data_IF_881785420581
#
_entry.id   IF_881785420581
#
_cell.length_a   1.000
_cell.length_b   1.000
_cell.length_c   1.000
_cell.angle_alpha   90.00
_cell.angle_beta   90.00
_cell.angle_gamma   90.00
#
_symmetry.space_group_name_H-M   'P 1'
#
loop_
_entity.id
_entity.type
_entity.pdbx_description
1 polymer ?
#
# COMPACT_ATOMS: atom_id res chain seq x y z
N UNK A 1 -23.08 -15.06 7.80
CA UNK A 1 -22.35 -13.65 7.73
C UNK A 1 -21.20 -13.47 8.18
N UNK A 2 -20.54 -12.60 8.29
CA UNK A 2 -19.96 -11.81 6.89
C UNK A 2 -18.29 -11.62 6.84
N UNK A 3 -17.62 -11.65 6.09
CA UNK A 3 -16.61 -10.95 5.90
C UNK A 3 -16.59 -9.23 6.06
N UNK A 4 -15.90 -8.77 7.28
CA UNK A 4 -16.62 -7.37 7.49
C UNK A 4 -15.49 -6.37 7.38
N UNK A 5 -15.93 -5.47 6.58
CA UNK A 5 -14.42 -4.05 6.52
C UNK A 5 -14.44 -3.88 7.51
N UNK A 6 -13.18 -3.22 9.11
CA UNK A 6 -12.88 -2.33 9.90
C UNK A 6 -11.79 -1.56 9.57
N UNK A 7 -12.39 -0.26 8.60
CA UNK A 7 -11.76 0.60 8.82
C UNK A 7 -11.27 1.82 9.62
N UNK A 8 -10.10 1.64 9.10
CA UNK A 8 -9.11 2.29 10.60
C UNK A 8 -8.17 3.63 10.27
N UNK A 9 -8.61 4.81 9.30
CA UNK A 9 -7.68 5.33 8.91
C UNK A 9 -7.26 6.31 9.98
N UNK A 10 -8.31 6.70 11.03
CA UNK A 10 -7.59 7.50 12.00
C UNK A 10 -6.54 6.64 13.37
N UNK A 11 -6.16 5.84 13.25
CA UNK A 11 -5.83 5.31 14.38
C UNK A 11 -4.11 5.08 13.34
N UNK A 12 -3.18 4.94 14.36
CA UNK A 12 -1.77 4.48 14.54
C UNK A 12 -2.00 3.33 13.99
N UNK A 13 -0.64 2.90 13.20
CA UNK A 13 -0.54 1.35 13.29
C UNK A 13 -0.33 0.28 14.69
N UNK A 14 -1.27 -0.18 14.95
CA UNK A 14 -0.89 -1.44 16.23
C UNK A 14 0.34 -2.39 15.98
N UNK A 15 0.46 -3.05 17.34
CA UNK A 15 1.98 -3.69 17.27
C UNK A 15 0.93 -4.75 17.02
N UNK A 16 1.98 -5.97 17.04
CA UNK A 16 1.57 -7.54 17.14
C UNK A 16 0.95 -7.83 18.30
N UNK A 17 1.67 -7.09 19.67
CA UNK A 17 0.89 -7.80 20.46
C UNK A 17 -0.40 -7.36 21.23
N UNK A 18 -0.86 -5.82 20.72
CA UNK A 18 -1.74 -5.33 20.69
C UNK A 18 -3.00 -6.33 20.27
N UNK A 19 -2.88 -6.35 18.68
CA UNK A 19 -3.60 -7.21 18.12
C UNK A 19 -3.65 -9.01 19.06
N UNK A 20 -3.11 -9.42 18.95
CA UNK A 20 -2.89 -10.72 20.08
C UNK A 20 -4.23 -10.16 21.34
N UNK A 21 -3.78 -8.63 21.99
CA UNK A 21 -4.55 -8.64 23.36
C UNK A 21 -5.64 -8.37 23.13
N UNK A 22 -6.03 -7.99 22.29
CA UNK A 22 -7.00 -6.28 22.08
C UNK A 22 -7.98 -6.47 21.04
N UNK A 23 -7.33 -7.88 20.03
CA UNK A 23 -8.32 -7.07 18.70
C UNK A 23 -9.16 -8.68 18.79
N UNK A 24 -10.59 -9.11 18.46
CA UNK A 24 -11.15 -10.04 18.20
C UNK A 24 -10.23 -11.48 17.27
N UNK A 25 -10.78 -12.59 17.77
CA UNK A 25 -10.39 -13.42 16.83
C UNK A 25 -11.64 -13.63 15.58
N UNK A 26 -10.66 -14.57 14.57
CA UNK A 26 -10.72 -14.60 13.14
C UNK A 26 -10.93 -12.87 12.64
N UNK A 27 -9.94 -12.40 13.22
CA UNK A 27 -9.02 -10.99 12.27
C UNK A 27 -8.28 -11.04 11.45
N UNK A 28 -8.33 -10.59 10.48
CA UNK A 28 -7.14 -10.40 9.28
C UNK A 28 -6.76 -9.07 9.41
N UNK A 29 -5.61 -8.48 9.48
CA UNK A 29 -5.28 -7.41 8.96
C UNK A 29 -4.58 -7.13 7.35
N UNK A 30 -4.90 -6.05 7.16
CA UNK A 30 -4.62 -5.86 6.08
C UNK A 30 -3.52 -4.66 5.89
N UNK A 31 -2.32 -4.49 4.88
CA UNK A 31 -1.07 -3.49 4.96
C UNK A 31 -1.51 -2.16 5.59
N UNK A 32 0.10 -1.99 6.34
CA UNK A 32 -0.24 -0.84 7.11
C UNK A 32 -1.00 -0.89 8.62
N UNK A 33 -1.82 -1.85 9.19
CA UNK A 33 -2.75 -1.74 10.21
C UNK A 33 -1.44 -2.17 10.74
N UNK A 34 -0.80 -3.05 10.92
CA UNK A 34 -0.27 -4.00 12.04
C UNK A 34 1.39 -3.20 11.61
N UNK A 35 2.31 -2.55 12.54
CA UNK A 35 3.93 -1.94 12.20
C UNK A 35 4.73 -3.53 12.42
N UNK A 36 4.30 -4.56 12.15
CA UNK A 36 4.99 -5.90 11.84
C UNK A 36 5.00 -6.51 10.22
N UNK A 37 5.80 -7.44 10.49
CA UNK A 37 5.73 -8.38 8.99
C UNK A 37 5.00 -9.18 9.46
N UNK A 38 4.47 -9.77 8.34
CA UNK A 38 3.47 -11.00 7.89
C UNK A 38 3.55 -12.01 9.29
N UNK A 39 2.36 -12.27 9.58
CA UNK A 39 2.42 -13.36 10.88
C UNK A 39 0.98 -14.12 10.79
N UNK A 40 0.98 -15.25 11.08
CA UNK A 40 -0.45 -15.96 11.44
C UNK A 40 0.02 -17.09 12.42
N UNK A 41 -1.22 -16.60 13.33
CA UNK A 41 -1.39 -17.41 15.00
C UNK A 41 -2.52 -17.76 14.90
N UNK A 42 -2.55 -19.09 15.56
CA UNK A 42 -3.70 -20.24 15.85
C UNK A 42 -3.49 -20.34 17.44
N UNK A 43 -4.91 -19.72 17.94
CA UNK A 43 -4.94 -20.37 19.72
C UNK A 43 -6.19 -20.65 19.93
N UNK A 44 -6.15 -21.40 21.41
CA UNK A 44 -7.66 -21.57 21.41
C UNK A 44 -8.91 -20.77 21.12
N UNK A 45 -8.24 -19.42 21.62
CA UNK A 45 -9.32 -18.50 21.64
C UNK A 45 -9.38 -18.12 19.85
N UNK A 46 -8.85 -18.78 18.62
CA UNK A 46 -9.30 -18.51 17.64
C UNK A 46 -7.46 -18.12 16.40
N UNK A 47 -8.07 -17.79 15.33
CA UNK A 47 -7.35 -17.20 13.65
C UNK A 47 -6.70 -15.98 13.88
N UNK A 48 -5.26 -15.20 13.94
CA UNK A 48 -5.28 -13.72 13.42
C UNK A 48 -4.08 -14.45 12.32
N UNK A 49 -4.97 -13.48 11.52
CA UNK A 49 -3.54 -13.19 10.56
C UNK A 49 -3.16 -11.28 9.70
N UNK A 50 -2.25 -11.25 9.70
CA UNK A 50 -1.31 -10.00 9.01
C UNK A 50 -0.99 -10.60 7.86
N UNK A 51 -1.38 -9.22 6.93
CA UNK A 51 -1.04 -10.00 5.50
C UNK A 51 -0.36 -8.40 5.31
N UNK A 52 1.02 -7.98 5.05
CA UNK A 52 1.93 -7.27 4.89
C UNK A 52 2.91 -6.54 4.59
N UNK A 53 3.13 -6.00 3.56
CA UNK A 53 4.81 -6.10 2.58
C UNK A 53 5.60 -5.06 2.91
N UNK A 54 5.40 -3.73 4.31
CA UNK A 54 5.97 -2.57 4.30
C UNK A 54 6.84 -2.81 5.27
N UNK A 55 6.52 -3.43 6.26
CA UNK A 55 7.54 -3.42 7.89
C UNK A 55 7.96 -4.54 8.28
N UNK A 56 9.59 -4.82 8.39
CA UNK A 56 10.12 -6.26 8.71
C UNK A 56 10.50 -7.41 7.93
N UNK A 57 10.30 -7.07 6.65
CA UNK A 57 10.41 -7.97 5.28
C UNK A 57 11.32 -7.69 4.20
N UNK A 58 11.92 -8.41 3.69
CA UNK A 58 12.16 -8.44 2.66
C UNK A 58 11.28 -8.00 1.17
N UNK A 59 11.14 -6.87 0.67
CA UNK A 59 10.29 -6.69 -0.27
C UNK A 59 10.40 -7.01 -1.67
N UNK A 60 11.79 -7.59 -2.10
CA UNK A 60 12.04 -8.37 -3.12
C UNK A 60 11.10 -9.94 -3.00
N UNK A 61 11.57 -10.49 -1.65
CA UNK A 61 11.30 -12.02 -1.47
C UNK A 61 9.70 -11.76 -0.98
N UNK A 62 9.14 -10.96 -1.15
CA UNK A 62 7.64 -10.42 -0.36
C UNK A 62 6.63 -9.99 -1.52
N UNK A 63 5.47 -10.71 -1.73
CA UNK A 63 4.75 -10.42 -2.19
C UNK A 63 3.72 -9.09 -1.56
N UNK A 64 3.21 -8.64 -2.33
CA UNK A 64 2.19 -7.33 -2.18
C UNK A 64 1.01 -8.41 -1.48
N UNK A 65 0.77 -7.18 -0.79
CA UNK A 65 -0.81 -7.91 0.30
C UNK A 65 -1.86 -8.74 -0.38
N UNK A 66 -1.81 -8.32 -1.30
CA UNK A 66 -3.56 -8.49 -2.20
C UNK A 66 -3.13 -9.88 -3.00
N UNK A 67 -1.81 -9.92 -3.34
CA UNK A 67 -1.14 -11.63 -3.62
C UNK A 67 -0.55 -12.44 -2.48
N UNK A 68 -0.36 -11.79 -1.49
CA UNK A 68 -0.24 -12.72 -0.48
C UNK A 68 -1.94 -13.16 0.16
N UNK A 69 -3.12 -12.70 -0.16
CA UNK A 69 -4.33 -12.84 -0.02
C UNK A 69 -5.17 -14.23 -1.00
N UNK A 70 -5.18 -13.31 -2.29
CA UNK A 70 -4.80 -14.64 -2.91
C UNK A 70 -4.69 -16.05 -3.33
N UNK A 71 -3.15 -15.88 -3.12
CA UNK A 71 -2.53 -17.33 -2.46
C UNK A 71 -3.12 -18.55 -1.07
N UNK A 72 -3.44 -17.43 0.15
CA UNK A 72 -3.70 -17.51 1.06
C UNK A 72 -5.19 -18.42 0.46
N UNK A 73 -5.99 -17.79 0.20
CA UNK A 73 -7.85 -18.51 0.21
C UNK A 73 -7.21 -19.62 -0.79
N UNK A 74 -6.62 -19.57 -2.08
CA UNK A 74 -6.01 -20.90 -2.67
C UNK A 74 -5.59 -22.11 -2.02
N UNK A 75 -4.57 -21.61 -0.53
CA UNK A 75 -4.27 -22.70 0.23
C UNK A 75 -4.77 -23.06 1.21
N UNK A 76 -6.29 -22.81 1.40
CA UNK A 76 -7.03 -22.76 2.41
C UNK A 76 -7.13 -21.73 3.46
N UNK A 77 -7.34 -20.70 3.30
CA UNK A 77 -7.39 -19.52 4.50
C UNK A 77 -9.18 -19.79 5.13
N UNK A 78 -9.85 -19.89 4.21
CA UNK A 78 -10.81 -20.49 4.67
C UNK A 78 -11.54 -21.66 5.45
N UNK A 79 -10.63 -22.62 5.06
CA UNK A 79 -10.66 -23.99 6.47
C UNK A 79 -10.31 -23.44 7.48
N UNK A 80 -9.61 -22.23 7.68
CA UNK A 80 -9.37 -21.60 9.30
C UNK A 80 -10.18 -20.97 9.71
N UNK A 81 -10.40 -19.38 8.78
CA UNK A 81 -11.52 -18.54 9.11
C UNK A 81 -12.79 -18.83 8.23
N UNK A 82 -13.66 -19.60 9.20
CA UNK A 82 -14.87 -20.14 9.29
C UNK A 82 -15.20 -20.43 10.47
N UNK A 83 -16.69 -19.87 10.43
CA UNK A 83 -17.43 -20.88 11.72
C UNK A 83 -18.31 -21.43 10.93
N UNK A 84 -19.85 -22.02 12.00
CA UNK A 84 -20.72 -23.28 11.26
C UNK A 84 -21.04 -22.45 10.23
N UNK A 85 -21.54 -21.35 10.08
CA UNK A 85 -22.18 -20.34 9.21
C UNK A 85 -21.05 -20.13 8.40
N UNK A 86 -20.06 -20.68 7.97
CA UNK A 86 -19.21 -20.02 6.12
C UNK A 86 -17.95 -19.55 6.89
N UNK A 87 -17.33 -18.94 5.78
CA UNK A 87 -16.33 -17.77 5.74
C UNK A 87 -16.43 -16.62 6.95
N UNK A 88 -15.54 -16.76 7.45
CA UNK A 88 -16.00 -15.49 8.29
C UNK A 88 -14.69 -14.90 8.88
N UNK A 89 -14.16 -13.17 8.84
CA UNK A 89 -13.19 -12.80 9.28
C UNK A 89 -13.45 -11.10 9.27
N UNK A 90 -12.74 -10.56 10.67
CA UNK A 90 -12.94 -9.03 10.69
C UNK A 90 -11.78 -8.74 9.81
N UNK A 91 -11.94 -7.84 8.68
CA UNK A 91 -10.48 -7.44 7.97
C UNK A 91 -10.25 -5.92 8.35
N UNK A 92 -9.21 -5.68 9.29
CA UNK A 92 -9.00 -4.72 9.47
C UNK A 92 -7.66 -3.64 8.67
N UNK A 93 -8.19 -2.77 8.15
CA UNK A 93 -7.29 -1.23 6.84
C UNK A 93 -7.32 -0.43 7.69
N UNK A 94 -6.15 0.70 7.73
CA UNK A 94 -6.11 1.94 7.63
C UNK A 94 -6.03 3.26 6.48
N UNK A 95 -6.16 2.11 5.24
CA UNK A 95 -6.09 2.91 3.55
C UNK A 95 -6.60 1.59 3.05
N UNK A 96 -7.06 2.17 1.71
CA UNK A 96 -7.71 1.90 0.60
C UNK A 96 -6.78 1.98 -0.59
N UNK A 97 -5.99 1.90 -0.78
CA UNK A 97 -4.84 2.16 -1.68
C UNK A 97 -5.17 0.93 -2.57
N UNK A 98 -4.59 0.22 -3.86
CA UNK A 98 -5.27 -0.36 -5.09
C UNK A 98 -4.57 -1.70 -4.27
N UNK A 99 -3.44 -1.89 -3.91
CA UNK A 99 -3.19 -3.12 -3.11
C UNK A 99 -4.55 -3.52 -2.07
N UNK A 100 -4.65 -3.15 -1.13
CA UNK A 100 -5.50 -3.34 0.03
C UNK A 100 -7.15 -3.37 -0.43
N UNK A 101 -7.09 -2.45 -1.38
CA UNK A 101 -8.61 -2.44 -2.22
C UNK A 101 -8.88 -3.70 -2.72
N UNK A 102 -7.94 -4.04 -3.76
CA UNK A 102 -7.90 -5.39 -4.46
C UNK A 102 -7.55 -6.97 -3.18
N UNK A 103 -6.88 -6.54 -1.92
CA UNK A 103 -7.58 -7.74 -1.21
C UNK A 103 -8.39 -7.23 -0.63
N UNK A 104 -9.27 -6.60 -0.17
CA UNK A 104 -10.25 -6.81 0.06
C UNK A 104 -11.54 -7.43 -1.17
N UNK A 105 -11.70 -7.08 -2.36
CA UNK A 105 -12.11 -7.67 -3.07
C UNK A 105 -11.68 -9.19 -2.80
N UNK A 106 -11.30 -9.85 -2.71
CA UNK A 106 -10.58 -11.05 -2.95
C UNK A 106 -11.09 -11.75 -1.71
N UNK A 107 -11.14 -11.12 -0.58
CA UNK A 107 -11.75 -11.95 1.07
C UNK A 107 -13.15 -11.91 0.64
N UNK A 108 -13.66 -10.83 0.33
CA UNK A 108 -15.34 -10.37 0.13
C UNK A 108 -15.58 -11.03 -1.10
N UNK A 109 -15.32 -11.59 -1.99
CA UNK A 109 -15.65 -12.11 -2.98
C UNK A 109 -15.07 -13.56 -3.37
N UNK A 110 -14.34 -14.10 -2.26
CA UNK A 110 -13.41 -15.70 -1.74
C UNK A 110 -13.68 -16.64 -2.96
N UNK A 111 -14.96 -16.84 -3.05
CA UNK A 111 -15.31 -18.28 -4.17
C UNK A 111 -14.90 -17.89 -5.71
N UNK A 112 -14.54 -16.52 -5.93
CA UNK A 112 -13.82 -15.80 -7.42
C UNK A 112 -12.61 -16.46 -7.28
N UNK A 113 -11.87 -16.41 -6.19
CA UNK A 113 -10.13 -16.52 -6.27
C UNK A 113 -9.94 -18.09 -5.44
N UNK A 114 -10.73 -18.80 -4.99
CA UNK A 114 -10.74 -19.85 -4.86
C UNK A 114 -10.29 -20.74 -5.59
N UNK A 115 -10.47 -20.92 -7.12
CA UNK A 115 -9.80 -21.64 -8.02
C UNK A 115 -9.05 -20.85 -9.05
N UNK A 116 -8.37 -21.31 -10.16
CA UNK A 116 -7.10 -20.50 -10.80
C UNK A 116 -8.31 -19.96 -12.34
N UNK A 117 -9.20 -20.33 -12.56
CA UNK A 117 -10.25 -20.51 -13.49
C UNK A 117 -10.43 -19.04 -14.36
N UNK A 118 -9.99 -17.83 -13.16
CA UNK A 118 -10.27 -16.37 -13.85
C UNK A 118 -9.24 -15.83 -13.73
N UNK A 119 -8.44 -16.04 -15.33
CA UNK A 119 -7.26 -15.21 -15.81
C UNK A 119 -7.39 -14.23 -16.07
N UNK A 120 -8.41 -13.17 -16.00
CA UNK A 120 -7.84 -11.59 -16.09
C UNK A 120 -7.82 -10.93 -14.41
N UNK A 121 -8.53 -11.93 -12.95
CA UNK A 121 -8.13 -11.84 -11.54
C UNK A 121 -6.84 -12.18 -11.43
N UNK A 122 -6.23 -13.18 -12.06
CA UNK A 122 -5.00 -13.52 -12.00
C UNK A 122 -4.37 -12.75 -12.59
N UNK A 123 -4.43 -12.36 -13.49
CA UNK A 123 -3.21 -10.85 -14.33
C UNK A 123 -3.42 -9.85 -13.55
N UNK A 124 -4.69 -9.39 -13.02
CA UNK A 124 -4.94 -8.11 -12.38
C UNK A 124 -4.06 -8.11 -10.63
N UNK A 125 -4.40 -8.99 -10.08
CA UNK A 125 -3.67 -9.55 -8.96
C UNK A 125 -1.82 -9.44 -9.21
N UNK A 126 -1.60 -9.81 -10.53
CA UNK A 126 -0.08 -10.21 -10.51
C UNK A 126 0.68 -8.48 -11.24
N UNK A 127 -0.26 -8.07 -11.80
CA UNK A 127 -0.04 -6.77 -12.16
C UNK A 127 0.57 -5.53 -11.02
N UNK A 128 -0.66 -6.02 -9.96
CA UNK A 128 -0.71 -4.76 -8.28
C UNK A 128 0.31 -5.49 -7.77
N UNK A 129 0.50 -7.04 -7.58
CA UNK A 129 1.74 -7.45 -6.92
C UNK A 129 3.39 -7.00 -7.30
N UNK A 130 3.37 -6.83 -8.78
CA UNK A 130 4.82 -6.09 -9.02
C UNK A 130 4.96 -4.94 -8.99
N UNK A 131 3.77 -3.45 -9.34
CA UNK A 131 3.27 -2.49 -9.15
C UNK A 131 4.12 -2.31 -7.80
N UNK A 132 3.43 -2.59 -6.90
CA UNK A 132 3.57 -2.39 -5.41
C UNK A 132 4.11 -2.69 -4.47
N UNK A 133 4.54 -4.20 -4.86
CA UNK A 133 6.18 -4.65 -4.14
C UNK A 133 7.04 -3.94 -4.42
N UNK A 134 7.24 -3.27 -5.76
CA UNK A 134 8.57 -2.22 -5.77
C UNK A 134 8.15 -0.85 -6.16
N UNK A 135 6.99 -0.54 -5.03
CA UNK A 135 6.47 0.51 -5.33
C UNK A 135 6.32 1.73 -6.35
N UNK A 136 6.15 1.43 -7.92
CA UNK A 136 6.13 1.60 -9.32
C UNK A 136 7.40 1.60 -9.64
N UNK A 137 8.48 1.29 -9.00
CA UNK A 137 9.62 0.74 -10.05
C UNK A 137 9.75 -0.05 -11.32
N UNK A 138 8.86 -1.27 -10.90
CA UNK A 138 8.80 -2.44 -11.97
C UNK A 138 8.59 -1.76 -13.39
N UNK A 139 9.51 -2.09 -14.49
CA UNK A 139 9.96 -2.06 -15.74
C UNK A 139 9.14 -2.53 -16.94
N UNK A 140 7.74 -2.08 -16.37
CA UNK A 140 6.18 -2.18 -17.09
C UNK A 140 6.55 -1.51 -18.93
N UNK A 141 6.28 -1.48 -20.18
CA UNK A 141 6.47 -0.55 -21.06
C UNK A 141 5.52 0.65 -20.57
N UNK A 142 5.80 1.95 -21.13
CA UNK A 142 4.86 2.78 -20.98
C UNK A 142 3.45 2.67 -21.01
N UNK A 143 3.56 1.91 -22.64
CA UNK A 143 2.17 1.57 -23.08
C UNK A 143 1.68 0.48 -23.48
N UNK A 144 1.80 -0.05 -21.98
CA UNK A 144 1.38 -1.38 -21.76
C UNK A 144 -0.01 -1.45 -21.83
N UNK A 145 -1.09 -1.89 -22.35
CA UNK A 145 -2.88 -1.58 -22.23
C UNK A 145 -3.28 -2.58 -20.90
N UNK A 146 -2.51 -2.86 -20.04
CA UNK A 146 -2.81 -3.55 -18.83
C UNK A 146 -2.89 -2.49 -17.93
N UNK A 147 -1.72 -1.31 -17.59
CA UNK A 147 -1.09 -0.13 -17.05
C UNK A 147 -2.79 0.70 -17.32
N UNK A 148 -3.25 0.95 -18.33
CA UNK A 148 -4.09 1.99 -18.25
C UNK A 148 -5.89 0.74 -17.89
N UNK A 149 -5.49 -0.66 -18.13
CA UNK A 149 -7.17 -1.12 -17.51
C UNK A 149 -6.48 -0.81 -15.94
N UNK A 150 -5.66 -1.26 -15.09
CA UNK A 150 -5.35 -0.62 -14.15
C UNK A 150 -5.54 0.53 -13.35
N UNK A 151 -5.06 1.54 -14.26
CA UNK A 151 -5.84 3.10 -13.82
C UNK A 151 -6.89 2.91 -13.91
N UNK A 152 -8.08 2.43 -14.98
CA UNK A 152 -9.54 2.15 -14.92
C UNK A 152 -10.03 1.96 -13.52
N UNK A 153 -9.36 0.58 -12.71
CA UNK A 153 -9.85 -0.28 -12.09
C UNK A 153 -9.68 0.56 -10.58
N UNK A 154 -8.56 1.17 -10.58
CA UNK A 154 -8.28 1.85 -9.34
C UNK A 154 -8.38 3.16 -8.76
N UNK A 155 -8.79 3.99 -10.23
CA UNK A 155 -9.18 5.48 -10.53
C UNK A 155 -10.04 5.80 -9.24
N UNK A 156 -10.76 5.23 -8.89
CA UNK A 156 -11.66 5.82 -7.23
C UNK A 156 -10.78 5.76 -6.55
N UNK A 157 -9.95 4.88 -6.16
CA UNK A 157 -8.95 5.48 -5.03
C UNK A 157 -7.69 6.83 -5.17
N UNK A 158 -7.65 6.75 -6.69
CA UNK A 158 -6.75 8.03 -6.99
C UNK A 158 -7.13 9.09 -7.24
N UNK A 159 -8.31 9.44 -7.55
CA UNK A 159 -9.06 10.64 -7.30
C UNK A 159 -9.07 10.89 -6.04
N UNK A 160 -9.76 9.95 -5.52
CA UNK A 160 -9.97 10.09 -3.86
C UNK A 160 -8.86 10.83 -3.27
N UNK A 161 -7.01 10.19 -3.38
CA UNK A 161 -5.94 10.89 -3.26
C UNK A 161 -5.47 12.00 -3.41
N UNK A 162 -5.80 11.98 -4.96
CA UNK A 162 -5.71 13.85 -5.33
C UNK A 162 -6.44 14.96 -4.91
N UNK A 163 -7.48 14.39 -4.44
CA UNK A 163 -8.59 15.59 -4.09
C UNK A 163 -8.33 15.48 -2.60
N UNK A 164 -7.54 15.25 -1.89
CA UNK A 164 -6.98 14.94 -0.54
C UNK A 164 -8.18 14.52 0.36
N UNK A 165 -8.42 13.29 -0.08
CA UNK A 165 -9.69 12.66 0.85
C UNK A 165 -9.04 11.53 1.74
N UNK A 166 -7.85 10.93 1.24
CA UNK A 166 -6.69 10.02 2.13
C UNK A 166 -6.79 11.69 3.42
N UNK A 167 -6.35 12.79 3.17
CA UNK A 167 -5.94 13.26 4.66
C UNK A 167 -7.16 13.67 5.22
N UNK A 168 -8.45 13.63 4.91
CA UNK A 168 -9.52 13.45 5.58
C UNK A 168 -9.26 12.72 6.65
N UNK A 169 -8.99 11.60 6.60
CA UNK A 169 -9.54 9.74 7.26
C UNK A 169 -10.75 9.73 7.57
N UNK A 170 -11.90 9.69 7.02
CA UNK A 170 -12.94 9.34 6.85
C UNK A 170 -13.05 8.44 6.87
N UNK A 171 -13.49 7.50 7.63
CA UNK A 171 -14.18 5.92 7.34
C UNK A 171 -15.31 5.57 6.60
N UNK A 172 -16.22 6.44 5.95
CA UNK A 172 -17.21 6.21 5.21
C UNK A 172 -16.69 6.82 4.10
N UNK A 173 -15.75 7.56 3.74
CA UNK A 173 -15.36 7.83 2.34
C UNK A 173 -14.26 6.95 1.64
N UNK A 174 -13.96 5.98 2.76
CA UNK A 174 -12.66 4.90 2.55
C UNK A 174 -13.72 3.38 2.12
N UNK A 175 -15.02 3.30 2.87
CA UNK A 175 -15.46 2.11 2.67
C UNK A 175 -16.50 2.59 1.18
N UNK A 176 -16.98 3.91 1.06
CA UNK A 176 -17.47 4.38 -0.65
C UNK A 176 -16.55 4.17 -1.48
N UNK A 177 -14.77 4.58 -1.55
CA UNK A 177 -13.91 4.12 -2.21
C UNK A 177 -13.67 2.57 -2.38
N UNK A 178 -14.03 1.78 -1.33
CA UNK A 178 -13.05 0.53 -1.80
C UNK A 178 -14.60 0.11 -2.51
N UNK A 179 -16.01 0.40 -2.44
CA UNK A 179 -17.36 -0.70 -3.06
C UNK A 179 -17.43 -0.20 -4.39
N UNK A 180 -16.90 1.17 -4.78
CA UNK A 180 -16.63 1.77 -5.57
C UNK A 180 -15.38 0.89 -7.04
N UNK A 181 -14.83 0.87 -6.09
CA UNK A 181 -13.40 0.14 -6.73
C UNK A 181 -13.65 -1.19 -7.03
N UNK A 182 -14.70 -1.89 -5.76
CA UNK A 182 -14.92 -4.04 -5.90
C UNK A 182 -15.76 -3.67 -7.13
N UNK A 183 -16.93 -2.74 -7.73
CA UNK A 183 -17.47 -2.64 -8.77
C UNK A 183 -16.99 -2.73 -9.89
N UNK A 184 -15.35 -1.67 -9.69
CA UNK A 184 -14.28 -1.83 -11.09
C UNK A 184 -13.82 -3.33 -11.28
N UNK A 185 -13.26 -3.77 -10.24
CA UNK A 185 -12.58 -4.89 -10.16
C UNK A 185 -13.59 -5.73 -10.83
N UNK A 186 -15.50 -6.14 -10.37
CA UNK A 186 -15.74 -7.08 -10.91
C UNK A 186 -16.12 -6.91 -12.21
N UNK A 187 -15.78 -5.53 -12.99
CA UNK A 187 -16.37 -5.25 -14.29
C UNK A 187 -15.25 -5.56 -14.83
N UNK A 188 -14.04 -5.34 -14.37
CA UNK A 188 -13.08 -6.07 -15.49
C UNK A 188 -12.78 -7.38 -15.34
N UNK A 189 -12.91 -8.31 -14.28
CA UNK A 189 -12.77 -9.77 -14.42
C UNK A 189 -13.63 -10.75 -15.09
N UNK A 190 -14.79 -10.06 -15.47
CA UNK A 190 -16.24 -10.21 -16.08
C UNK A 190 -16.04 -9.66 -17.51
N UNK A 191 -15.41 -9.07 -17.95
CA UNK A 191 -15.22 -8.38 -19.53
C UNK A 191 -15.45 -7.26 -19.73
N UNK A 192 -16.51 -6.87 -18.41
CA UNK A 192 -16.61 -5.14 -18.63
C UNK A 192 -15.89 -4.21 -18.47
N UNK A 193 -14.69 -4.35 -17.78
CA UNK A 193 -13.50 -3.17 -18.07
C UNK A 193 -13.56 -2.81 -18.53
N UNK A 194 -12.88 -1.04 -18.47
CA UNK A 194 -12.83 -0.46 -19.26
C UNK A 194 -11.12 -0.16 -19.32
N UNK A 195 -10.99 1.17 -19.82
CA UNK A 195 -9.09 1.86 -19.88
C UNK A 195 -9.49 3.25 -19.89
N UNK A 196 -8.31 3.69 -19.29
CA UNK A 196 -8.20 5.21 -19.08
C UNK A 196 -6.78 5.63 -19.62
N UNK A 197 -6.56 6.70 -20.08
CA UNK A 197 -5.28 6.74 -20.09
C UNK A 197 -4.28 6.73 -18.70
N UNK A 198 -3.18 6.22 -18.41
CA UNK A 198 -1.55 6.04 -17.61
C UNK A 198 -1.78 8.03 -16.83
N UNK A 199 -1.46 8.28 -16.12
CA UNK A 199 -1.33 9.76 -15.67
C UNK A 199 0.09 9.59 -14.94
N UNK A 200 1.00 9.89 -15.74
CA UNK A 200 2.40 9.71 -15.38
C UNK A 200 2.75 11.29 -15.03
N UNK A 201 1.92 12.42 -14.27
CA UNK A 201 2.58 13.53 -13.90
C UNK A 201 3.06 13.98 -12.72
N UNK A 202 4.34 14.29 -13.03
CA UNK A 202 4.88 14.61 -11.69
C UNK A 202 5.88 15.98 -12.16
N UNK A 203 6.59 16.75 -10.65
CA UNK A 203 7.65 17.96 -11.46
C UNK A 203 8.52 17.58 -10.30
N UNK A 204 9.75 17.91 -10.85
CA UNK A 204 11.39 18.11 -10.28
C UNK A 204 11.35 18.81 -9.30
N UNK A 205 11.52 19.34 -8.01
CA UNK A 205 11.78 19.95 -7.14
C UNK A 205 13.20 20.67 -7.13
N UNK A 206 13.47 19.07 -6.91
CA UNK A 206 15.22 19.42 -6.73
C UNK A 206 15.99 17.94 -7.45
N UNK A 207 16.95 18.40 -7.88
CA UNK A 207 17.79 16.65 -8.45
C UNK A 207 19.59 17.31 -8.46
N UNK A 208 19.93 15.90 -8.07
CA UNK A 208 21.34 15.69 -8.05
C UNK A 208 21.75 14.65 -8.98
N UNK A 209 23.08 13.92 -9.48
CA UNK A 209 23.14 12.60 -9.71
C UNK A 209 22.61 11.21 -8.73
N UNK A 210 22.39 11.54 -7.74
CA UNK A 210 22.38 10.30 -6.75
C UNK A 210 20.98 9.89 -6.46
N UNK A 211 19.88 11.75 -5.95
CA UNK A 211 18.80 11.64 -5.97
C UNK A 211 17.99 12.56 -6.48
N UNK A 212 16.58 12.72 -5.93
CA UNK A 212 15.68 14.03 -6.51
C UNK A 212 14.64 14.24 -5.63
N UNK A 213 14.00 15.46 -5.27
CA UNK A 213 12.77 15.62 -4.62
C UNK A 213 11.57 15.86 -5.96
N UNK A 214 10.39 15.33 -5.58
CA UNK A 214 9.34 15.42 -6.08
C UNK A 214 8.14 15.67 -6.27
N UNK A 215 7.51 16.15 -6.94
CA UNK A 215 5.61 16.06 -6.25
C UNK A 215 5.09 15.36 -7.61
N UNK A 216 4.18 14.56 -7.11
CA UNK A 216 3.50 13.63 -7.81
C UNK A 216 1.82 13.99 -7.66
N UNK A 217 1.93 14.31 -9.43
CA UNK A 217 0.28 14.56 -9.26
C UNK A 217 -0.61 13.61 -10.21
N UNK A 218 -0.01 12.74 -10.83
CA UNK A 218 -0.36 11.33 -11.42
C UNK A 218 -0.56 10.17 -10.49
N UNK A 219 -1.14 9.32 -11.17
CA UNK A 219 -1.47 8.03 -10.20
C UNK A 219 -0.04 6.84 -10.36
N UNK A 220 0.28 7.38 -11.57
CA UNK A 220 1.35 6.98 -12.46
C UNK A 220 3.04 7.08 -12.13
N UNK A 221 3.04 8.31 -11.47
CA UNK A 221 4.01 9.48 -11.47
C UNK A 221 5.66 8.34 -11.38
N UNK A 222 5.50 7.97 -10.13
CA UNK A 222 6.41 7.26 -10.08
C UNK A 222 7.63 6.12 -10.47
N UNK A 223 6.53 5.64 -11.69
CA UNK A 223 7.09 4.86 -13.30
C UNK A 223 7.76 5.77 -13.89
N UNK A 224 7.12 7.29 -14.03
CA UNK A 224 7.78 8.03 -14.66
C UNK A 224 8.98 8.53 -14.11
N UNK A 225 9.15 8.76 -13.09
CA UNK A 225 10.05 9.08 -12.09
C UNK A 225 11.41 8.23 -12.48
N UNK A 226 11.30 6.68 -11.91
CA UNK A 226 11.91 5.97 -12.64
C UNK A 226 12.79 5.94 -13.69
N UNK A 227 11.35 6.07 -15.00
CA UNK A 227 11.78 6.12 -16.10
C UNK A 227 12.61 7.26 -17.00
N UNK A 228 12.33 8.51 -16.12
CA UNK A 228 13.29 9.84 -16.42
C UNK A 228 15.39 9.45 -15.90
N UNK A 229 15.52 8.37 -15.14
CA UNK A 229 16.57 7.56 -14.39
C UNK A 229 16.66 8.40 -13.35
N UNK A 230 15.50 8.79 -12.51
CA UNK A 230 15.80 8.52 -11.16
C UNK A 230 15.60 7.69 -10.17
N UNK A 231 17.21 7.55 -10.13
CA UNK A 231 17.09 6.56 -9.04
C UNK A 231 16.22 6.38 -7.31
N UNK A 232 16.52 6.91 -6.96
CA UNK A 232 15.90 7.28 -5.70
C UNK A 232 15.00 8.80 -5.77
N UNK A 233 14.14 8.55 -5.04
CA UNK A 233 13.32 10.00 -4.82
C UNK A 233 13.06 10.33 -3.70
N UNK A 234 12.52 11.85 -3.15
CA UNK A 234 11.50 12.15 -1.94
C UNK A 234 10.06 12.32 -2.72
N UNK A 235 8.84 11.82 -2.66
CA UNK A 235 7.80 12.72 -3.30
C UNK A 235 7.02 13.32 -1.77
N UNK A 236 6.64 14.44 -2.74
CA UNK A 236 6.42 15.44 -1.33
C UNK A 236 5.09 15.79 -2.20
N UNK A 237 4.31 15.82 -0.77
CA UNK A 237 2.85 16.55 -0.94
C UNK A 237 2.43 17.34 0.42
N UNK A 238 2.07 18.08 0.03
CA UNK A 238 1.24 19.37 1.31
C UNK A 238 -0.05 18.65 1.79
N UNK A 239 -0.16 18.74 3.16
CA UNK A 239 -1.44 18.80 3.80
C UNK A 239 -2.15 19.89 4.13
N UNK A 240 -3.58 20.02 4.27
CA UNK A 240 -4.02 20.97 4.73
C UNK A 240 -3.67 22.01 6.30
N UNK A 241 -3.01 20.81 7.02
CA UNK A 241 -2.41 21.81 8.16
C UNK A 241 -1.02 21.99 8.32
N UNK A 242 -0.36 22.34 7.25
CA UNK A 242 0.39 22.76 6.93
C UNK A 242 1.90 21.79 7.22
N UNK A 243 1.53 20.96 7.27
CA UNK A 243 2.12 19.62 7.73
C UNK A 243 3.01 18.68 5.93
N UNK A 244 3.70 17.99 5.71
CA UNK A 244 3.92 16.91 4.54
C UNK A 244 3.37 15.62 4.78
N UNK A 245 2.79 14.62 3.79
CA UNK A 245 2.94 13.29 3.59
C UNK A 245 4.38 13.11 2.78
N UNK A 246 5.42 12.54 2.84
CA UNK A 246 6.69 12.38 2.67
C UNK A 246 6.97 10.87 2.12
N UNK A 247 6.82 10.00 0.93
CA UNK A 247 7.37 8.61 1.02
C UNK A 247 9.44 9.16 0.02
N UNK A 248 9.60 8.19 0.71
CA UNK A 248 11.19 7.97 -0.04
C UNK A 248 11.59 6.73 -0.68
N UNK A 249 11.82 6.73 -1.71
CA UNK A 249 11.92 5.31 -2.36
C UNK A 249 13.22 5.50 -2.99
N UNK A 250 13.47 3.97 -3.46
CA UNK A 250 14.66 3.46 -4.18
C UNK A 250 14.05 2.97 -5.63
N UNK A 251 14.70 2.96 -6.27
CA UNK A 251 14.30 1.44 -7.48
C UNK A 251 14.65 0.59 -7.31
N UNK A 252 15.62 0.10 -6.43
CA UNK A 252 15.25 -1.34 -5.82
C UNK A 252 16.43 -1.75 -4.71
N UNK A 253 16.66 -3.00 -4.17
CA UNK A 253 17.01 -3.26 -3.31
C UNK A 253 18.66 -2.51 -3.29
N UNK A 254 19.12 -3.34 -4.64
CA UNK A 254 20.53 -2.94 -5.19
C UNK A 254 20.93 -1.85 -5.92
N UNK A 255 19.75 -0.60 -5.84
CA UNK A 255 20.33 1.23 -5.68
C UNK A 255 20.74 1.43 -4.65
N UNK A 256 21.76 1.96 -4.81
CA UNK A 256 22.68 2.47 -3.29
C UNK A 256 22.11 3.89 -2.63
N UNK A 257 21.58 3.42 -1.24
CA UNK A 257 21.58 4.24 -0.83
C UNK A 257 20.70 3.34 0.03
N UNK A 258 21.11 4.23 1.76
CA UNK A 258 20.47 3.52 2.53
C UNK A 258 19.34 3.81 3.26
N UNK A 259 18.77 3.61 3.09
CA UNK A 259 16.99 4.01 3.36
C UNK A 259 16.50 3.72 5.25
N UNK A 260 17.43 2.85 6.09
CA UNK A 260 16.89 2.54 7.33
C UNK A 260 18.11 4.06 7.96
N UNK A 261 19.11 4.13 7.39
CA UNK A 261 19.97 5.74 7.92
C UNK A 261 19.04 6.67 7.74
N UNK A 262 18.41 6.92 6.75
CA UNK A 262 17.33 8.45 6.06
C UNK A 262 16.08 8.05 7.21
N UNK A 263 15.44 6.97 7.13
CA UNK A 263 14.73 7.05 8.44
C UNK A 263 14.61 7.00 9.77
N UNK A 264 16.03 6.43 10.30
CA UNK A 264 16.69 7.25 11.23
C UNK A 264 17.42 8.53 11.79
N UNK A 265 17.69 9.37 10.79
CA UNK A 265 17.83 10.51 10.66
C UNK A 265 16.10 11.34 10.59
N UNK A 266 15.12 11.17 9.99
CA UNK A 266 14.55 11.49 9.77
C UNK A 266 13.35 11.22 11.21
N UNK A 267 13.44 10.15 11.98
CA UNK A 267 12.69 10.28 12.96
C UNK A 267 13.27 10.79 14.39
N UNK A 268 15.04 11.03 14.26
CA UNK A 268 15.45 11.59 15.24
C UNK A 268 15.82 13.82 15.16
N UNK A 269 14.92 13.98 13.66
CA UNK A 269 14.62 15.38 13.57
C UNK A 269 12.90 15.64 13.83
N UNK A 270 12.45 14.58 14.28
CA UNK A 270 10.37 14.53 14.71
C UNK A 270 10.73 14.42 16.12
N UNK A 271 9.32 14.67 16.44
CA UNK A 271 9.47 14.42 18.08
C UNK A 271 8.58 12.64 18.35
N UNK A 272 9.15 12.04 19.24
CA UNK A 272 9.17 10.79 19.52
C UNK A 272 7.34 10.41 19.61
N UNK A 273 7.07 9.52 19.00
CA UNK A 273 6.11 9.02 19.26
C UNK A 273 5.25 7.42 18.77
N UNK A 274 3.89 7.53 19.09
CA UNK A 274 3.35 6.28 18.31
C UNK A 274 3.10 6.23 16.68
N UNK A 275 3.29 7.43 16.29
CA UNK A 275 3.00 7.63 14.75
C UNK A 275 4.60 8.61 14.04
N UNK A 276 5.17 7.49 13.84
CA UNK A 276 6.95 7.87 13.35
C UNK A 276 6.99 7.57 11.90
N UNK A 277 8.01 7.82 11.58
CA UNK A 277 8.52 7.48 10.13
C UNK A 277 8.70 5.84 10.07
N UNK A 278 8.44 5.70 9.07
CA UNK A 278 8.41 3.59 9.06
C UNK A 278 8.13 3.46 7.52
N UNK A 279 7.86 2.12 7.00
CA UNK A 279 8.39 1.76 5.94
C UNK A 279 9.14 0.27 5.75
N UNK A 280 9.69 0.19 4.72
CA UNK A 280 10.84 -1.02 4.23
C UNK A 280 11.71 -0.65 3.35
N UNK A 281 12.69 -1.73 2.96
CA UNK A 281 13.94 -1.38 2.55
C UNK A 281 14.03 -0.71 1.72
N UNK A 282 13.17 -0.51 0.70
CA UNK A 282 13.27 -0.11 -0.94
C UNK A 282 12.19 1.39 -0.74
N UNK A 283 10.97 1.58 0.25
CA UNK A 283 10.67 2.47 0.66
C UNK A 283 9.90 2.76 1.92
N UNK A 284 10.36 4.06 2.38
CA UNK A 284 9.70 4.41 3.56
C UNK A 284 8.64 5.92 3.45
N UNK A 285 8.06 6.04 4.36
CA UNK A 285 6.89 7.06 4.64
C UNK A 285 7.08 7.96 5.75
N UNK A 286 6.86 9.50 5.49
CA UNK A 286 6.48 10.25 6.93
C UNK A 286 5.24 9.63 7.66
N UNK A 287 5.18 9.50 8.90
CA UNK A 287 4.04 9.58 9.74
C UNK A 287 2.80 9.85 9.55
N UNK A 288 1.94 8.75 9.62
CA UNK A 288 0.65 8.38 8.69
C UNK A 288 -0.53 9.39 9.28
N UNK A 289 -0.62 9.79 10.88
CA UNK A 289 -1.90 10.62 11.26
C UNK A 289 -0.89 11.92 11.16
N UNK A 290 0.12 12.27 11.73
CA UNK A 290 0.72 13.98 12.08
C UNK A 290 1.25 14.26 11.11
N UNK A 291 1.92 13.66 9.49
CA UNK A 291 2.26 14.31 8.90
C UNK A 291 4.09 14.16 9.31
N UNK A 292 4.52 14.72 8.39
CA UNK A 292 6.33 15.60 8.70
C UNK A 292 6.22 17.00 9.04
N UNK A 293 6.75 17.49 9.95
CA UNK A 293 7.90 18.76 9.51
C UNK A 293 8.41 19.56 8.79
N UNK A 294 9.52 18.23 8.46
CA UNK A 294 11.06 18.19 7.71
C UNK A 294 10.48 19.11 6.35
N UNK A 295 11.40 20.59 6.34
CA UNK A 295 11.35 21.00 4.85
C UNK A 295 12.18 20.26 3.57
N UNK A 296 11.86 20.72 2.51
CA UNK A 296 12.47 20.25 1.22
C UNK A 296 13.83 20.58 1.59
N UNK A 297 14.60 21.34 2.26
CA UNK A 297 15.89 21.59 2.49
C UNK A 297 16.50 20.71 3.43
N UNK A 298 15.68 20.41 4.89
CA UNK A 298 16.26 19.51 5.53
C UNK A 298 15.86 18.14 4.88
N UNK A 299 15.43 17.78 4.02
CA UNK A 299 14.72 16.21 3.60
C UNK A 299 16.42 16.07 2.44
N UNK A 300 16.86 17.65 1.83
CA UNK A 300 17.79 17.50 1.30
C UNK A 300 19.15 17.05 1.88
N UNK A 301 19.05 17.43 3.07
CA UNK A 301 20.48 17.35 3.47
C UNK A 301 20.87 16.22 4.17
N UNK A 302 19.34 15.76 4.93
CA UNK A 302 19.16 13.84 5.08
C UNK A 302 19.91 13.28 3.95
N UNK A 303 19.04 13.34 2.84
CA UNK A 303 19.25 12.85 1.55
C UNK A 303 21.02 12.62 1.15
N UNK A 304 21.56 13.65 1.03
CA UNK A 304 23.27 14.08 0.62
C UNK A 304 24.08 13.07 1.65
N UNK A 305 23.40 13.39 3.25
CA UNK A 305 24.65 12.53 4.02
C UNK A 305 24.76 10.90 3.60
N UNK A 306 23.62 10.59 3.55
CA UNK A 306 22.88 8.85 3.32
C UNK A 306 22.85 8.20 1.52
N UNK A 307 22.29 8.89 0.67
CA UNK A 307 22.80 8.91 -0.73
C UNK A 307 24.05 9.02 -1.44
N UNK A 308 25.01 9.78 -0.65
CA UNK A 308 26.27 9.54 -0.90
C UNK A 308 27.59 8.65 -1.45
#
# INVERSE_FOLDING_TARGET
MAIVPRMRPQDPPVTRKQVLEAVPPFSIALDGYVADGPFFVTTPRGPWWNANHHEGVDRLATRATCAQVLVAIRQGLFDTFRDFEGPRAEVFMNDNDPDVALSWFLLKHHWLAQSTINPALNRLVALEDLMDATAGAYPFPKDLPALEELAWVFEPYWRFRVTGGVDRKDPEEFVSILTDTERRIMDHITGRGRTIAVDMGHDVLRRTSQWAIVREHGAQARTAVFADGIRVFAAVRERPNGRRTVSIGKFSTFTPCALDRILAACNAAEEPGPDSWGGGTTIIGSPRIRGTALTDDQLAEIMEETCA
#
